data_IF_318745351451
#
_entry.id   IF_318745351451
#
_cell.length_a   1.000
_cell.length_b   1.000
_cell.length_c   1.000
_cell.angle_alpha   90.00
_cell.angle_beta   90.00
_cell.angle_gamma   90.00
#
_symmetry.space_group_name_H-M   'P 1'
#
loop_
_entity.id
_entity.type
_entity.pdbx_description
1 polymer ?
#
# COMPACT_ATOMS: atom_id res chain seq x y z
N UNK A 1 -14.60 32.37 -11.28
CA UNK A 1 -14.31 31.79 -10.43
C UNK A 1 -13.95 30.43 -10.45
N UNK A 2 -13.34 29.65 -11.45
CA UNK A 2 -14.09 28.00 -11.31
C UNK A 2 -14.02 27.41 -9.77
N UNK A 3 -14.58 26.82 -9.59
CA UNK A 3 -14.50 26.09 -8.61
C UNK A 3 -14.18 24.71 -8.69
N UNK A 4 -12.51 24.22 -8.07
CA UNK A 4 -12.37 23.21 -8.58
C UNK A 4 -12.87 22.36 -7.57
N UNK A 5 -13.76 21.30 -8.16
CA UNK A 5 -14.30 20.17 -7.67
C UNK A 5 -13.33 19.28 -7.40
N UNK A 6 -12.84 19.82 -5.84
CA UNK A 6 -11.92 18.87 -4.84
C UNK A 6 -12.48 16.86 -5.25
N UNK A 7 -12.28 16.36 -6.25
CA UNK A 7 -12.57 15.29 -6.28
C UNK A 7 -11.81 14.78 -4.97
N UNK A 8 -12.76 14.04 -4.02
CA UNK A 8 -12.44 13.93 -3.07
C UNK A 8 -12.24 12.00 -2.81
N UNK A 9 -10.72 12.53 -3.48
CA UNK A 9 -10.08 11.11 -3.21
C UNK A 9 -10.29 10.18 -1.78
N UNK A 10 -11.05 9.37 -1.92
CA UNK A 10 -11.28 8.46 -0.63
C UNK A 10 -10.38 6.83 -1.01
N UNK A 11 -9.66 7.12 -2.28
CA UNK A 11 -8.77 5.69 -2.76
C UNK A 11 -7.73 6.21 -3.28
N UNK A 12 -7.15 6.82 -2.28
CA UNK A 12 -5.18 6.92 -2.55
C UNK A 12 -4.33 6.41 -1.91
N UNK A 13 -3.79 5.22 -2.16
CA UNK A 13 -2.71 4.51 -1.78
C UNK A 13 -2.18 5.04 -0.23
N UNK A 14 -1.84 6.10 -0.29
CA UNK A 14 -0.95 7.23 0.63
C UNK A 14 -1.80 7.40 1.74
N UNK A 15 -3.67 7.50 1.49
CA UNK A 15 -4.40 7.87 2.21
C UNK A 15 -4.60 6.24 3.24
N UNK A 16 -4.19 5.49 2.29
CA UNK A 16 -4.83 3.82 3.23
C UNK A 16 -3.85 3.45 4.03
N UNK A 17 -2.43 3.90 3.32
CA UNK A 17 -1.25 3.82 4.47
C UNK A 17 -1.29 4.48 5.74
N UNK A 18 -1.74 5.79 5.72
CA UNK A 18 -1.43 6.41 7.02
C UNK A 18 -3.20 5.65 7.81
N UNK A 19 -3.72 5.34 7.32
CA UNK A 19 -4.96 4.48 8.50
C UNK A 19 -4.20 3.59 8.83
N UNK A 20 -3.80 2.67 8.13
CA UNK A 20 -3.18 1.66 8.14
C UNK A 20 -1.84 1.57 8.95
N UNK A 21 -1.47 2.90 9.54
CA UNK A 21 -0.34 2.91 10.40
C UNK A 21 -0.88 3.39 11.88
N UNK A 22 -2.48 3.84 11.71
CA UNK A 22 -2.35 4.19 13.22
C UNK A 22 -2.59 3.20 13.82
N UNK A 23 -3.04 1.90 13.90
CA UNK A 23 -2.55 0.76 15.10
C UNK A 23 -1.61 0.55 15.28
N UNK A 24 -0.72 0.96 14.58
CA UNK A 24 1.26 0.52 14.60
C UNK A 24 1.47 1.60 15.61
N UNK A 25 1.09 2.92 15.84
CA UNK A 25 0.73 4.06 16.03
C UNK A 25 0.83 3.87 18.18
N UNK A 26 -0.43 3.34 18.11
CA UNK A 26 -1.32 3.20 19.16
C UNK A 26 -1.14 2.10 19.33
N UNK A 27 -0.16 1.44 18.86
CA UNK A 27 0.98 0.17 19.72
C UNK A 27 -0.37 -1.05 19.81
N UNK A 28 -1.40 -0.95 19.11
CA UNK A 28 -2.24 -1.83 19.48
C UNK A 28 -1.84 -3.99 17.98
N UNK A 29 -0.64 -2.98 17.34
CA UNK A 29 0.20 -4.05 16.47
C UNK A 29 1.42 -3.97 16.43
N UNK A 30 2.23 -5.04 16.87
CA UNK A 30 3.69 -5.15 16.66
C UNK A 30 4.36 -4.71 15.26
N UNK A 31 3.58 -5.24 14.20
CA UNK A 31 4.30 -4.92 12.74
C UNK A 31 2.82 -5.07 11.38
N UNK A 32 3.35 -4.50 10.61
CA UNK A 32 2.73 -4.79 9.58
C UNK A 32 3.14 -4.89 8.07
N UNK A 33 2.71 -5.88 7.84
CA UNK A 33 3.52 -6.55 6.31
C UNK A 33 2.47 -6.23 4.94
N UNK A 34 2.71 -5.48 4.29
CA UNK A 34 1.94 -5.37 2.90
C UNK A 34 2.07 -6.37 1.78
N UNK A 35 1.23 -7.72 1.74
CA UNK A 35 0.80 -8.59 0.74
C UNK A 35 0.44 -7.59 -1.31
N UNK A 36 1.83 -7.80 -1.71
CA UNK A 36 1.68 -7.27 -2.85
C UNK A 36 1.65 -8.54 -3.70
N UNK A 37 0.24 -9.17 -4.63
CA UNK A 37 0.23 -10.24 -5.18
C UNK A 37 0.22 -9.89 -6.76
N UNK A 38 1.16 -10.99 -7.63
CA UNK A 38 0.93 -10.53 -9.45
C UNK A 38 -0.39 -9.89 -10.00
N UNK A 39 0.03 -8.86 -10.39
CA UNK A 39 -0.56 -8.10 -11.15
C UNK A 39 -1.44 -8.92 -12.48
N UNK A 40 -2.92 -9.69 -12.56
CA UNK A 40 -3.27 -10.32 -13.99
C UNK A 40 -2.79 -9.69 -15.44
N UNK A 41 -2.73 -8.07 -15.10
CA UNK A 41 -2.85 -7.59 -16.18
C UNK A 41 -1.36 -7.22 -16.52
N UNK A 42 -0.34 -6.94 -15.60
CA UNK A 42 0.92 -6.57 -16.32
C UNK A 42 1.70 -7.80 -15.86
N UNK A 43 1.82 -9.11 -15.24
CA UNK A 43 2.33 -9.51 -14.47
C UNK A 43 3.46 -9.65 -13.73
N UNK A 44 3.73 -7.65 -13.27
CA UNK A 44 4.50 -7.65 -12.04
C UNK A 44 4.26 -7.64 -11.16
N UNK A 45 4.85 -7.82 -9.84
CA UNK A 45 4.53 -7.96 -8.63
C UNK A 45 5.30 -7.22 -8.26
N UNK A 46 4.37 -6.55 -6.82
CA UNK A 46 5.53 -5.47 -5.74
C UNK A 46 4.21 -4.16 -5.88
N UNK A 47 4.76 -2.83 -5.24
CA UNK A 47 4.63 -1.59 -5.47
C UNK A 47 5.04 -0.85 -6.15
N UNK A 48 4.52 0.52 -6.97
CA UNK A 48 5.64 1.09 -7.31
C UNK A 48 6.61 1.86 -6.50
N UNK A 49 7.69 2.38 -7.32
CA UNK A 49 8.62 3.03 -6.85
C UNK A 49 8.64 3.97 -5.43
N UNK A 50 7.86 4.59 -6.19
CA UNK A 50 7.34 5.72 -4.88
C UNK A 50 6.71 5.44 -3.52
N UNK A 51 6.07 4.05 -3.86
CA UNK A 51 5.15 3.38 -2.60
C UNK A 51 6.26 2.79 -1.98
N UNK A 52 6.91 2.06 -2.47
CA UNK A 52 7.88 1.37 -2.00
C UNK A 52 8.66 2.12 -0.77
N UNK A 53 9.51 3.41 -1.11
CA UNK A 53 10.39 4.21 -0.65
C UNK A 53 9.30 4.54 0.46
N UNK A 54 7.82 4.97 0.29
CA UNK A 54 7.04 5.21 1.48
C UNK A 54 6.79 4.34 2.34
N UNK A 55 6.75 2.97 1.88
CA UNK A 55 6.89 2.42 3.04
C UNK A 55 7.69 1.70 4.08
N UNK A 56 9.20 1.79 3.20
CA UNK A 56 10.12 1.34 3.95
C UNK A 56 10.43 2.65 4.86
N UNK A 57 10.33 4.22 4.68
CA UNK A 57 10.32 4.68 5.34
C UNK A 57 9.31 4.35 6.61
N UNK A 58 8.36 3.88 6.73
CA UNK A 58 7.66 4.18 7.54
C UNK A 58 7.76 2.78 8.53
N UNK A 59 8.84 1.81 7.97
CA UNK A 59 9.00 0.61 8.61
C UNK A 59 7.90 -0.51 8.54
N UNK A 60 7.46 -0.31 7.45
CA UNK A 60 6.16 -1.44 6.85
C UNK A 60 6.67 -2.09 6.36
N UNK A 61 6.92 -3.72 6.33
CA UNK A 61 7.07 -4.82 5.71
C UNK A 61 6.38 -4.69 4.24
N UNK A 62 6.98 -5.34 3.12
CA UNK A 62 6.95 -5.52 2.08
C UNK A 62 6.92 -6.90 1.74
N UNK A 63 5.69 -7.50 1.59
CA UNK A 63 5.78 -9.42 0.96
C UNK A 63 5.14 -9.41 -0.59
N UNK A 64 6.17 -9.47 -1.46
CA UNK A 64 6.11 -9.79 -2.93
C UNK A 64 5.81 -11.69 -3.12
N UNK A 65 4.32 -11.81 -2.97
CA UNK A 65 3.79 -13.38 -3.13
C UNK A 65 4.11 -13.84 -4.43
N UNK A 66 5.23 -14.30 -5.12
CA UNK A 66 5.55 -15.09 -5.99
C UNK A 66 5.01 -16.39 -6.18
N UNK A 67 3.59 -16.74 -6.16
CA UNK A 67 2.70 -17.77 -5.93
C UNK A 67 2.85 -18.04 -7.58
N UNK A 68 3.33 -18.73 -8.27
CA UNK A 68 2.91 -19.92 -9.10
C UNK A 68 2.58 -21.08 -8.17
N UNK A 69 1.09 -20.82 -8.17
CA UNK A 69 0.12 -21.71 -7.38
C UNK A 69 -0.76 -21.81 -8.15
N UNK A 70 -0.86 -23.27 -9.07
CA UNK A 70 -1.34 -23.91 -9.60
C UNK A 70 -2.72 -24.01 -9.45
N UNK A 71 -4.13 -23.98 -10.43
CA UNK A 71 -5.00 -23.95 -10.15
C UNK A 71 -5.16 -25.61 -9.91
#
# INVERSE_FOLDING_TARGET
MTSKMACRARHSPRRQIEKDFEPLVDGRVKKIDWMFYRSPVTGKVGPTGPLREYLDRRGIGVIEVSGAGVL
#
